data_IF_350917962028
#
_entry.id   IF_350917962028
#
_cell.length_a   1.000
_cell.length_b   1.000
_cell.length_c   1.000
_cell.angle_alpha   90.00
_cell.angle_beta   90.00
_cell.angle_gamma   90.00
#
_symmetry.space_group_name_H-M   'P 1'
#
loop_
_entity.id
_entity.type
_entity.pdbx_description
1 polymer ?
#
# COMPACT_ATOMS: atom_id res chain seq x y z
N UNK A 1 21.33 8.41 -2.21
CA UNK A 1 22.88 7.86 -1.47
C UNK A 1 23.10 6.73 -1.69
N UNK A 2 23.83 5.96 -2.27
CA UNK A 2 24.61 4.94 -2.85
C UNK A 2 25.32 4.80 -1.41
N UNK A 3 24.81 3.91 -1.10
CA UNK A 3 25.63 3.17 -0.28
C UNK A 3 26.17 1.72 -0.64
N UNK A 4 27.32 2.19 -0.84
CA UNK A 4 28.41 0.93 -1.35
C UNK A 4 29.18 0.45 -0.08
N UNK A 5 29.45 0.97 0.85
CA UNK A 5 30.16 0.11 1.85
C UNK A 5 29.00 -0.85 2.98
N UNK A 6 29.49 -1.85 3.61
CA UNK A 6 28.92 -1.64 4.79
C UNK A 6 28.74 -0.96 6.32
N UNK A 7 27.79 -0.49 6.37
CA UNK A 7 27.83 0.58 7.35
C UNK A 7 26.94 0.04 8.72
N UNK A 8 27.54 -0.21 9.47
CA UNK A 8 26.74 -1.16 10.75
C UNK A 8 26.27 -0.13 11.37
N UNK A 9 26.65 0.87 11.31
CA UNK A 9 26.22 2.29 11.97
C UNK A 9 25.86 3.56 11.28
N UNK A 10 24.55 4.06 11.59
CA UNK A 10 24.42 5.51 11.04
C UNK A 10 23.94 6.26 11.79
N UNK A 11 24.83 7.69 11.91
CA UNK A 11 24.25 8.71 13.33
C UNK A 11 23.40 10.01 12.29
N UNK A 12 22.65 9.93 13.47
CA UNK A 12 22.00 11.47 12.68
C UNK A 12 21.77 12.56 13.95
N UNK A 13 22.13 13.45 13.45
CA UNK A 13 22.34 14.75 14.31
C UNK A 13 21.67 15.87 14.26
N UNK A 14 20.80 16.56 15.00
CA UNK A 14 20.07 17.89 14.88
C UNK A 14 20.63 18.45 15.67
N UNK A 15 21.23 20.18 14.17
CA UNK A 15 21.78 20.76 14.76
C UNK A 15 21.36 22.32 14.88
N UNK A 16 21.58 23.16 15.85
CA UNK A 16 20.75 24.62 15.97
C UNK A 16 21.13 25.34 14.67
N UNK A 17 20.66 26.51 14.74
CA UNK A 17 20.86 27.60 13.85
C UNK A 17 22.11 28.21 13.90
N UNK A 18 23.38 27.86 14.85
CA UNK A 18 24.45 28.83 15.28
C UNK A 18 25.68 27.52 15.17
N UNK A 19 24.84 26.04 14.33
CA UNK A 19 25.30 24.96 14.34
C UNK A 19 25.87 24.06 15.05
N UNK A 20 25.56 24.00 16.27
CA UNK A 20 25.80 23.37 17.83
C UNK A 20 24.76 22.28 17.73
N UNK A 21 25.39 21.12 18.06
CA UNK A 21 24.64 19.89 17.70
C UNK A 21 23.68 19.65 18.91
N UNK A 22 22.18 19.73 18.87
CA UNK A 22 21.24 19.75 20.17
C UNK A 22 21.09 17.94 20.34
N UNK A 23 21.36 17.40 18.91
CA UNK A 23 21.01 15.74 19.59
C UNK A 23 21.49 14.78 18.60
N UNK A 24 22.03 13.52 19.00
CA UNK A 24 23.00 12.73 18.04
C UNK A 24 22.15 11.22 18.60
N UNK A 25 21.59 11.00 17.22
CA UNK A 25 21.02 9.40 17.74
C UNK A 25 21.81 8.42 16.91
N UNK A 26 22.36 7.28 17.75
CA UNK A 26 23.34 5.88 16.89
C UNK A 26 22.25 5.46 16.31
N UNK A 27 22.08 5.17 14.98
CA UNK A 27 21.14 3.86 14.54
C UNK A 27 22.04 2.54 14.24
N UNK A 28 21.67 1.38 14.98
CA UNK A 28 22.60 -0.11 14.32
C UNK A 28 21.52 0.07 12.94
N UNK A 29 22.18 -0.62 11.33
CA UNK A 29 21.16 -1.21 10.34
C UNK A 29 22.11 -2.45 10.64
N UNK A 30 20.83 -2.99 10.44
CA UNK A 30 21.08 -4.51 10.16
C UNK A 30 20.47 -4.66 8.86
N UNK A 31 21.42 -4.54 8.04
CA UNK A 31 22.10 -4.87 6.74
C UNK A 31 21.56 -6.32 6.41
N UNK A 32 20.63 -6.97 5.86
CA UNK A 32 20.40 -8.73 5.42
C UNK A 32 20.25 -8.24 4.52
N UNK A 33 21.95 -8.64 3.95
CA UNK A 33 22.32 -8.51 2.63
C UNK A 33 21.68 -9.60 1.59
N UNK A 34 21.09 -10.94 2.32
CA UNK A 34 20.91 -11.94 1.54
C UNK A 34 19.87 -12.38 0.89
N UNK A 35 19.07 -11.00 1.14
CA UNK A 35 16.86 -11.19 0.71
C UNK A 35 16.89 -10.04 0.42
N UNK A 36 16.53 -9.92 -1.04
CA UNK A 36 15.82 -9.03 -1.89
C UNK A 36 14.18 -8.08 -0.67
N UNK A 37 14.04 -7.28 -0.47
CA UNK A 37 12.66 -6.99 0.90
C UNK A 37 11.64 -5.92 -0.29
N UNK A 38 10.70 -6.24 -0.33
CA UNK A 38 9.84 -5.51 -1.07
C UNK A 38 8.90 -4.66 0.47
N UNK A 39 8.95 -3.13 0.28
CA UNK A 39 8.73 -2.92 1.55
C UNK A 39 6.58 -2.29 1.11
N UNK A 40 6.29 -2.52 2.21
CA UNK A 40 4.99 -2.24 1.76
C UNK A 40 4.33 -1.44 2.89
N UNK A 41 4.03 -0.16 2.76
CA UNK A 41 3.73 0.84 3.62
C UNK A 41 2.42 0.80 3.80
N UNK A 42 1.44 0.47 5.16
CA UNK A 42 0.16 0.24 5.15
C UNK A 42 -0.59 1.62 6.18
N UNK A 43 -1.45 1.65 5.74
CA UNK A 43 -2.20 2.59 6.21
C UNK A 43 -3.98 2.09 6.39
N UNK A 44 -4.09 2.12 7.85
CA UNK A 44 -5.60 1.35 8.06
C UNK A 44 -5.59 1.33 9.88
N UNK A 45 -6.80 1.33 9.69
CA UNK A 45 -7.29 1.79 11.23
C UNK A 45 -6.81 0.13 11.92
N UNK A 46 -6.67 -1.22 11.50
CA UNK A 46 -6.73 -2.06 12.10
C UNK A 46 -5.52 -2.52 11.41
N UNK A 47 -4.35 -2.29 11.39
CA UNK A 47 -3.00 -2.97 10.82
C UNK A 47 -2.67 -4.39 11.02
N UNK A 48 -2.99 -4.85 12.26
CA UNK A 48 -2.58 -5.84 12.48
C UNK A 48 -3.32 -7.07 11.70
N UNK A 49 -4.74 -7.11 11.47
CA UNK A 49 -5.48 -7.79 10.50
C UNK A 49 -4.80 -7.77 9.48
N UNK A 50 -3.86 -7.28 8.80
CA UNK A 50 -2.56 -7.34 7.78
C UNK A 50 -1.26 -7.75 8.05
N UNK A 51 -1.25 -8.39 8.97
CA UNK A 51 -0.19 -8.97 9.53
C UNK A 51 0.86 -10.37 8.86
N UNK A 52 -0.24 -10.72 7.59
CA UNK A 52 -0.27 -12.09 7.17
C UNK A 52 0.32 -11.78 5.76
N UNK A 53 0.72 -10.13 5.27
CA UNK A 53 1.46 -10.02 4.62
C UNK A 53 3.03 -9.67 4.79
N UNK A 54 3.31 -9.70 6.11
CA UNK A 54 4.97 -9.60 6.21
C UNK A 54 5.14 -11.24 5.83
N UNK A 55 6.34 -10.99 5.60
CA UNK A 55 7.48 -12.25 5.13
C UNK A 55 6.62 -13.21 3.84
N UNK A 56 5.95 -12.94 3.41
CA UNK A 56 5.47 -13.36 2.02
C UNK A 56 6.44 -13.68 0.53
N UNK A 57 7.06 -14.31 0.59
CA UNK A 57 7.89 -14.62 -0.87
C UNK A 57 6.90 -14.27 -1.73
N UNK A 58 7.30 -13.36 -2.59
CA UNK A 58 7.18 -13.08 -3.85
C UNK A 58 8.07 -13.18 -5.05
N UNK A 59 7.92 -13.93 -6.45
CA UNK A 59 8.94 -14.29 -7.39
C UNK A 59 9.85 -15.16 -6.96
N UNK A 60 9.23 -16.67 -7.03
CA UNK A 60 9.57 -17.42 -6.02
C UNK A 60 10.50 -17.09 -5.08
N UNK A 61 10.06 -16.68 -3.94
CA UNK A 61 10.52 -16.14 -2.69
C UNK A 61 12.03 -15.80 -2.61
N UNK A 62 12.17 -15.15 -3.93
CA UNK A 62 13.27 -14.62 -4.25
C UNK A 62 13.16 -13.20 -3.53
N UNK A 63 12.14 -12.40 -3.55
CA UNK A 63 12.04 -11.13 -2.91
C UNK A 63 11.03 -11.61 -1.56
N UNK A 64 10.55 -11.14 -0.13
CA UNK A 64 10.31 -10.81 0.70
C UNK A 64 9.69 -9.83 0.95
N UNK A 65 8.27 -9.62 1.61
CA UNK A 65 7.65 -8.38 2.09
C UNK A 65 8.12 -8.42 3.06
N UNK A 66 8.17 -6.70 3.68
CA UNK A 66 8.35 -6.52 4.69
C UNK A 66 7.06 -5.01 4.42
N UNK A 67 6.07 -5.20 5.79
CA UNK A 67 5.33 -4.56 6.69
C UNK A 67 6.00 -3.39 7.21
N UNK A 68 5.26 -2.52 6.78
CA UNK A 68 5.65 -0.79 7.77
C UNK A 68 4.35 0.17 8.10
N UNK A 69 3.64 -0.36 9.81
CA UNK A 69 2.53 0.42 9.78
C UNK A 69 3.32 2.12 9.84
N UNK A 70 1.82 2.53 9.42
CA UNK A 70 2.02 3.69 9.48
C UNK A 70 0.68 4.35 9.52
N UNK A 71 0.73 5.50 10.87
CA UNK A 71 -0.22 6.73 11.48
C UNK A 71 -0.58 7.80 10.31
N UNK A 72 -1.29 8.40 10.47
CA UNK A 72 -1.45 9.59 9.33
C UNK A 72 -0.41 10.54 9.99
N UNK A 73 0.28 10.59 11.39
CA UNK A 73 1.22 11.55 11.08
C UNK A 73 2.76 10.79 11.07
N UNK A 74 2.46 9.37 10.68
CA UNK A 74 3.99 9.40 9.78
C UNK A 74 3.67 9.78 8.30
N UNK A 75 2.78 9.60 7.82
CA UNK A 75 2.99 9.96 6.17
C UNK A 75 3.37 11.29 5.76
N UNK A 76 4.52 11.48 4.90
CA UNK A 76 5.15 12.63 4.64
C UNK A 76 4.08 13.65 3.51
N UNK A 77 4.42 14.86 3.77
CA UNK A 77 3.86 15.78 2.98
C UNK A 77 4.64 16.52 1.50
N UNK A 78 5.87 15.43 1.36
CA UNK A 78 6.50 15.20 -0.29
C UNK A 78 6.75 13.95 -0.58
N UNK A 79 6.52 13.85 -1.60
CA UNK A 79 6.26 12.53 -2.55
C UNK A 79 7.77 11.99 -1.64
N UNK A 80 9.08 12.68 -1.87
CA UNK A 80 10.29 11.96 -1.51
C UNK A 80 9.99 11.19 -0.12
N UNK A 81 9.63 11.86 0.45
CA UNK A 81 9.16 10.74 2.02
C UNK A 81 8.95 8.93 1.74
N UNK A 82 7.79 9.11 0.62
CA UNK A 82 7.52 7.93 0.36
C UNK A 82 8.60 6.98 -0.75
N UNK A 83 9.72 7.57 -1.05
CA UNK A 83 10.91 7.04 -1.76
C UNK A 83 11.14 5.58 -1.26
N UNK A 84 10.99 5.41 -0.16
CA UNK A 84 11.34 4.03 0.40
C UNK A 84 10.63 2.68 0.58
N UNK A 85 9.00 3.15 0.11
CA UNK A 85 7.86 2.25 -0.10
C UNK A 85 8.18 1.56 -1.55
N UNK A 86 8.01 0.60 -1.51
CA UNK A 86 7.32 -0.41 -2.91
C UNK A 86 5.85 0.01 -3.45
N UNK A 87 4.95 -0.10 -2.12
CA UNK A 87 3.82 0.15 -2.22
C UNK A 87 3.57 0.60 -1.20
N UNK A 88 2.17 1.30 -1.08
CA UNK A 88 1.44 1.97 -0.50
C UNK A 88 0.00 1.61 -0.59
N UNK A 89 -0.37 0.39 0.50
CA UNK A 89 -1.68 0.07 0.76
C UNK A 89 -2.53 0.88 1.79
N UNK A 90 -3.77 0.94 1.26
CA UNK A 90 -4.64 1.87 2.41
C UNK A 90 -5.97 1.41 2.08
N UNK A 91 -6.60 0.67 3.90
CA UNK A 91 -7.83 -0.22 3.79
C UNK A 91 -8.29 0.33 5.11
N UNK A 92 -9.33 -0.08 5.01
CA UNK A 92 -9.95 0.55 6.17
C UNK A 92 -9.99 1.57 7.17
N UNK A 93 -9.77 2.85 6.33
CA UNK A 93 -9.08 3.79 6.83
C UNK A 93 -9.85 4.95 6.16
N UNK A 94 -10.40 6.12 6.77
CA UNK A 94 -10.82 7.15 6.59
C UNK A 94 -9.58 8.40 5.82
N UNK A 95 -9.52 8.20 4.39
CA UNK A 95 -8.92 8.80 3.48
C UNK A 95 -9.10 10.71 4.00
N UNK A 96 -10.01 10.75 4.41
CA UNK A 96 -10.20 12.37 4.68
C UNK A 96 -9.73 12.80 5.95
N UNK A 97 -9.01 12.01 6.72
CA UNK A 97 -8.37 12.68 8.11
C UNK A 97 -7.06 13.02 7.50
N UNK A 98 -6.11 12.79 6.08
CA UNK A 98 -4.98 13.09 5.24
C UNK A 98 -5.26 14.32 5.05
N UNK A 99 -4.22 15.38 5.36
CA UNK A 99 -4.12 16.77 4.88
C UNK A 99 -4.18 16.64 3.07
N UNK A 100 -4.28 18.06 2.45
CA UNK A 100 -4.14 18.03 1.11
C UNK A 100 -2.99 17.40 0.62
N UNK A 101 -1.95 18.22 1.21
CA UNK A 101 -0.21 18.33 1.02
C UNK A 101 0.02 16.41 0.85
N UNK A 102 -0.51 15.70 2.22
CA UNK A 102 -0.20 14.38 2.39
C UNK A 102 -0.98 13.46 0.97
N UNK A 103 -2.11 13.97 0.67
CA UNK A 103 -2.88 13.10 -1.09
C UNK A 103 -1.92 13.49 -1.66
N UNK A 104 -1.45 15.07 -2.12
CA UNK A 104 -0.90 15.56 -3.21
C UNK A 104 0.58 14.36 -3.55
N UNK A 105 1.17 14.76 -1.94
CA UNK A 105 2.25 13.45 -2.14
C UNK A 105 2.53 12.36 -2.81
N UNK A 106 1.32 11.72 -1.82
CA UNK A 106 0.84 10.26 -2.66
C UNK A 106 0.72 9.78 -4.17
N UNK A 107 -0.12 11.26 -4.48
CA UNK A 107 -0.44 11.34 -5.99
C UNK A 107 1.13 11.66 -6.54
N UNK A 108 1.52 12.50 -6.39
CA UNK A 108 2.72 13.09 -7.09
C UNK A 108 4.54 11.31 -6.94
N UNK A 109 3.95 10.65 -5.94
CA UNK A 109 4.71 9.81 -5.87
C UNK A 109 4.09 8.46 -7.10
N UNK A 110 2.96 8.66 -6.89
CA UNK A 110 2.17 7.22 -7.79
C UNK A 110 2.69 7.55 -9.25
N UNK A 111 2.64 8.67 -9.67
CA UNK A 111 2.90 9.36 -10.86
C UNK A 111 4.27 9.13 -10.99
N UNK A 112 5.18 9.27 -10.01
CA UNK A 112 6.56 8.87 -10.52
C UNK A 112 7.37 7.09 -10.68
N UNK A 113 6.03 6.42 -10.43
CA UNK A 113 5.88 4.91 -10.29
C UNK A 113 5.83 4.37 -9.17
N UNK A 114 5.39 5.25 -8.20
CA UNK A 114 4.85 4.32 -6.85
C UNK A 114 3.66 3.72 -7.03
N UNK A 115 3.74 2.61 -6.19
CA UNK A 115 1.86 1.56 -6.34
C UNK A 115 1.38 2.06 -5.28
N UNK A 116 -0.09 3.00 -5.49
CA UNK A 116 -1.02 2.94 -4.63
C UNK A 116 -2.13 1.53 -4.71
N UNK A 117 -1.97 1.01 -3.66
CA UNK A 117 -3.42 -0.04 -3.32
C UNK A 117 -4.49 0.56 -2.48
N UNK A 118 -5.65 0.31 -2.91
CA UNK A 118 -6.74 0.17 -2.39
C UNK A 118 -7.36 -0.88 -1.62
N UNK A 119 -7.67 -1.13 -0.61
CA UNK A 119 -8.81 -2.04 0.26
C UNK A 119 -10.21 -1.73 0.27
N UNK A 120 -10.60 -1.62 -0.62
CA UNK A 120 -12.27 -0.94 -0.99
C UNK A 120 -13.22 -1.76 0.43
N UNK A 121 -13.43 -2.54 0.55
CA UNK A 121 -14.45 -3.71 1.40
C UNK A 121 -15.38 -2.93 1.73
N UNK A 122 -15.73 -3.14 3.31
CA UNK A 122 -17.28 -2.49 3.79
C UNK A 122 -17.26 -1.11 3.80
N UNK A 123 -15.84 -0.19 3.82
CA UNK A 123 -15.26 1.22 4.16
C UNK A 123 -15.02 1.93 2.95
N UNK A 124 -15.20 1.28 1.17
CA UNK A 124 -14.60 1.96 -0.14
C UNK A 124 -14.71 3.07 -0.44
N UNK A 125 -16.23 3.76 0.32
CA UNK A 125 -16.17 5.34 0.34
C UNK A 125 -15.42 5.77 0.84
N UNK A 126 -15.33 5.59 2.59
CA UNK A 126 -14.34 6.24 2.87
C UNK A 126 -12.79 6.19 2.72
N UNK A 127 -12.47 4.85 2.11
CA UNK A 127 -11.23 4.62 2.05
C UNK A 127 -11.01 5.24 0.99
N UNK A 128 -11.69 5.32 -0.05
CA UNK A 128 -11.17 6.55 -1.55
C UNK A 128 -11.81 7.91 -1.43
N UNK A 129 -12.33 8.50 -0.21
CA UNK A 129 -12.88 9.82 -0.12
C UNK A 129 -11.49 10.88 -0.63
N UNK A 130 -10.60 11.10 0.14
CA UNK A 130 -9.45 11.87 -0.73
C UNK A 130 -8.70 11.62 -1.59
N UNK A 131 -9.41 10.26 -2.55
CA UNK A 131 -8.72 10.25 -4.05
C UNK A 131 -9.61 10.89 -5.44
N UNK A 132 -11.21 10.55 -4.54
CA UNK A 132 -12.06 10.34 -5.44
C UNK A 132 -12.45 11.06 -6.98
N UNK A 133 -12.20 12.08 -6.77
CA UNK A 133 -12.08 13.15 -7.69
C UNK A 133 -10.75 13.20 -8.77
N UNK A 134 -9.66 12.18 -8.29
CA UNK A 134 -8.49 11.83 -9.71
C UNK A 134 -8.74 11.18 -10.11
N UNK A 135 -9.63 9.62 -9.16
CA UNK A 135 -9.00 7.97 -9.73
C UNK A 135 -10.57 7.33 -9.97
N UNK A 136 -11.75 8.20 -9.71
CA UNK A 136 -13.12 7.54 -9.84
C UNK A 136 -13.74 8.43 -10.92
N UNK A 137 -14.31 7.61 -11.98
CA UNK A 137 -15.74 8.45 -12.82
C UNK A 137 -16.88 8.30 -12.30
N UNK A 138 -17.45 7.52 -11.07
CA UNK A 138 -18.54 7.80 -10.65
C UNK A 138 -18.14 7.43 -8.84
N UNK A 139 -19.30 8.05 -8.09
CA UNK A 139 -19.06 7.93 -6.69
C UNK A 139 -19.06 6.52 -6.68
N UNK A 140 -18.29 6.35 -5.21
CA UNK A 140 -18.41 5.02 -4.84
C UNK A 140 -20.13 4.39 -4.28
N UNK A 141 -20.24 3.17 -4.97
CA UNK A 141 -21.53 2.72 -4.37
C UNK A 141 -21.23 1.88 -3.35
N UNK A 142 -22.69 1.52 -1.86
CA UNK A 142 -22.66 0.77 -1.22
C UNK A 142 -22.00 -0.72 -1.26
N UNK A 143 -21.21 -1.38 -0.09
CA UNK A 143 -20.56 -2.60 -0.38
C UNK A 143 -22.15 -3.82 -0.27
N UNK A 144 -21.51 -4.35 -0.97
CA UNK A 144 -22.45 -5.55 -1.46
C UNK A 144 -21.45 -7.31 -1.04
N UNK A 145 -22.19 -7.98 -0.48
CA UNK A 145 -22.00 -9.05 0.14
C UNK A 145 -21.78 -9.93 -1.23
N UNK A 146 -20.47 -10.59 -1.98
CA UNK A 146 -20.93 -11.81 -2.96
C UNK A 146 -20.10 -12.90 -2.63
N UNK A 147 -20.60 -14.27 -3.17
CA UNK A 147 -20.29 -15.10 -2.86
C UNK A 147 -18.82 -15.08 -4.29
N UNK A 148 -17.94 -15.50 -4.06
CA UNK A 148 -16.38 -15.77 -4.95
C UNK A 148 -15.95 -17.15 -4.76
N UNK A 149 -15.98 -17.85 -5.83
CA UNK A 149 -15.72 -19.13 -5.79
C UNK A 149 -13.83 -18.73 -6.47
N UNK A 150 -13.16 -19.23 -5.23
CA UNK A 150 -11.80 -19.28 -5.51
C UNK A 150 -11.24 -20.34 -6.45
N UNK A 151 -12.09 -20.49 -7.84
CA UNK A 151 -11.57 -21.53 -8.64
C UNK A 151 -9.93 -21.64 -8.76
N UNK A 152 -9.50 -23.10 -8.77
CA UNK A 152 -8.33 -23.19 -8.70
C UNK A 152 -8.08 -23.46 -10.79
N UNK A 153 -7.06 -22.53 -11.06
CA UNK A 153 -6.37 -22.18 -12.49
C UNK A 153 -5.62 -23.49 -12.73
N UNK A 154 -5.71 -24.59 -11.98
CA UNK A 154 -4.73 -25.46 -11.94
C UNK A 154 -5.41 -27.40 -12.01
N UNK A 155 -6.65 -27.41 -12.69
CA UNK A 155 -7.09 -28.30 -12.72
C UNK A 155 -7.15 -29.38 -11.25
N UNK A 156 -6.69 -28.74 -9.83
CA UNK A 156 -6.55 -29.65 -8.52
C UNK A 156 -7.87 -29.66 -8.42
N UNK A 157 -8.70 -31.04 -8.20
CA UNK A 157 -10.05 -31.52 -7.72
C UNK A 157 -10.21 -30.61 -6.50
N UNK A 158 -11.47 -29.96 -6.74
CA UNK A 158 -11.76 -29.03 -5.44
C UNK A 158 -12.27 -29.93 -4.23
N UNK A 159 -11.59 -29.82 -3.19
CA UNK A 159 -12.16 -30.63 -2.43
C UNK A 159 -12.95 -29.60 -1.19
N UNK A 160 -14.20 -29.56 -1.16
CA UNK A 160 -14.93 -28.76 -0.54
C UNK A 160 -15.63 -27.43 -0.93
N UNK A 161 -16.79 -26.80 -0.68
CA UNK A 161 -17.37 -25.59 -1.25
C UNK A 161 -16.07 -24.06 -0.80
N UNK A 162 -15.52 -24.01 -1.25
CA UNK A 162 -14.22 -23.15 -1.66
C UNK A 162 -14.69 -21.55 -2.03
N UNK A 163 -16.30 -21.47 -1.51
CA UNK A 163 -16.80 -20.38 -1.80
C UNK A 163 -16.50 -19.46 -0.16
N UNK A 164 -16.00 -18.08 -0.83
CA UNK A 164 -15.61 -17.22 -0.13
C UNK A 164 -16.60 -15.76 -0.31
N UNK A 165 -17.16 -15.54 1.05
CA UNK A 165 -18.31 -14.53 1.20
C UNK A 165 -17.57 -13.09 1.23
N UNK A 166 -17.22 -12.19 0.48
CA UNK A 166 -16.72 -11.08 0.96
C UNK A 166 -17.79 -9.95 0.66
N UNK A 167 -17.10 -8.65 1.56
CA UNK A 167 -17.99 -7.55 1.62
C UNK A 167 -17.06 -6.80 0.53
N UNK A 168 -17.82 -6.49 -1.40
CA UNK A 168 -17.22 -5.62 -1.90
C UNK A 168 -17.53 -4.44 -2.49
N UNK A 169 -16.97 -3.33 -2.32
CA UNK A 169 -17.27 -2.00 -3.32
C UNK A 169 -17.19 -2.14 -4.90
N UNK A 170 -18.37 -1.83 -5.57
CA UNK A 170 -18.50 -1.71 -7.05
C UNK A 170 -17.11 -0.32 -7.33
N UNK A 171 -16.24 -0.61 -8.02
CA UNK A 171 -15.43 0.96 -8.37
C UNK A 171 -14.98 1.12 -9.42
N UNK A 172 -15.66 2.02 -9.76
CA UNK A 172 -15.22 2.59 -11.40
C UNK A 172 -14.15 3.58 -11.39
N UNK A 173 -13.11 2.84 -11.71
CA UNK A 173 -11.76 3.78 -11.71
C UNK A 173 -11.67 4.38 -13.54
N UNK A 174 -11.16 5.45 -13.44
CA UNK A 174 -10.91 6.23 -15.21
C UNK A 174 -9.94 5.89 -15.21
N UNK A 175 -10.38 5.54 -16.55
CA UNK A 175 -8.95 4.56 -17.39
C UNK A 175 -8.99 3.07 -17.08
N UNK A 176 -9.54 2.38 -16.03
CA UNK A 176 -9.58 1.44 -15.45
C UNK A 176 -9.22 -0.02 -16.27
N UNK A 177 -8.52 -0.84 -15.82
CA UNK A 177 -8.66 -1.95 -16.61
C UNK A 177 -8.71 -2.97 -15.03
N UNK A 178 -9.95 -4.00 -15.55
CA UNK A 178 -10.69 -5.14 -14.84
C UNK A 178 -9.00 -6.31 -14.81
N UNK A 179 -8.23 -6.31 -14.13
CA UNK A 179 -7.08 -7.68 -13.73
C UNK A 179 -7.83 -9.20 -13.14
N UNK A 180 -8.87 -9.08 -12.39
CA UNK A 180 -9.12 -10.23 -11.70
C UNK A 180 -10.87 -10.00 -11.36
N UNK A 181 -11.45 -11.21 -12.39
CA UNK A 181 -13.16 -10.89 -12.49
C UNK A 181 -13.48 -12.52 -11.71
N UNK A 182 -14.66 -12.13 -10.91
CA UNK A 182 -15.51 -13.53 -10.44
C UNK A 182 -16.88 -13.45 -11.00
N UNK A 183 -17.40 -14.17 -11.82
CA UNK A 183 -18.97 -14.18 -12.32
C UNK A 183 -19.09 -12.89 -13.04
N UNK A 184 -19.22 -12.16 -12.66
CA UNK A 184 -20.03 -10.55 -12.95
C UNK A 184 -19.15 -9.07 -12.36
N UNK A 185 -18.55 -9.64 -11.50
CA UNK A 185 -18.00 -8.43 -10.17
C UNK A 185 -16.12 -8.65 -10.33
N UNK A 186 -15.87 -7.63 -10.48
CA UNK A 186 -14.39 -7.15 -10.33
C UNK A 186 -13.92 -7.15 -8.89
N UNK A 187 -12.97 -8.09 -8.61
CA UNK A 187 -12.34 -8.35 -7.37
C UNK A 187 -10.99 -7.40 -8.01
N UNK A 188 -10.52 -7.08 -8.47
CA UNK A 188 -9.07 -6.29 -8.68
C UNK A 188 -9.23 -5.28 -10.24
N UNK A 189 -9.25 -4.42 -9.91
CA UNK A 189 -9.09 -3.74 -11.29
C UNK A 189 -7.61 -2.37 -10.80
N UNK A 190 -7.14 -2.00 -11.95
CA UNK A 190 -5.87 -0.87 -12.25
C UNK A 190 -6.05 -0.06 -13.12
N UNK A 191 -5.43 1.11 -12.84
CA UNK A 191 -5.10 1.89 -13.94
C UNK A 191 -4.01 2.73 -13.53
N UNK A 192 -3.06 3.17 -14.51
CA UNK A 192 -2.04 3.72 -14.34
C UNK A 192 -1.93 5.79 -14.19
N UNK A 193 -1.43 6.22 -13.36
CA UNK A 193 -1.38 7.38 -13.46
C UNK A 193 -0.14 8.22 -14.01
N UNK A 194 0.13 8.67 -14.57
CA UNK A 194 1.43 9.16 -15.67
C UNK A 194 1.67 8.87 -17.16
N UNK A 195 2.58 9.37 -17.84
CA UNK A 195 2.71 9.00 -19.43
C UNK A 195 3.87 8.00 -19.58
#
# INVERSE_FOLDING_TARGET
ISLSSRLDVMYISLYDENGKQILSKRLKMDLDTQTAQLFIGVVSDEPEKLSYLDQVGVNYSMLRTKTIDLAVYDLPDTELGLDQLDVLLITDFNTQALTQEQTDAILEWVHRGGILLFGTGNRGEETLSAFSSQLLEYPVLPAISYEISMGSERGVKERGDDRLTLDCTDVNLKGGTELITSDSFTVLSSTSMGN
#
